data_IF_830697837536
#
_entry.id   IF_830697837536
#
_cell.length_a   1.000
_cell.length_b   1.000
_cell.length_c   1.000
_cell.angle_alpha   90.00
_cell.angle_beta   90.00
_cell.angle_gamma   90.00
#
_symmetry.space_group_name_H-M   'P 1'
#
loop_
_entity.id
_entity.type
_entity.pdbx_description
1 polymer ?
#
# COMPACT_ATOMS: atom_id res chain seq x y z
N UNK A 1 23.28 -7.17 3.96
CA UNK A 1 22.84 -6.31 3.39
C UNK A 1 21.60 -6.91 2.95
N UNK A 2 20.17 -6.35 2.94
CA UNK A 2 19.31 -6.95 3.01
C UNK A 2 18.54 -7.55 1.72
N UNK A 3 17.96 -8.52 1.45
CA UNK A 3 17.56 -9.04 -0.13
C UNK A 3 16.32 -8.75 -0.15
N UNK A 4 15.30 -8.19 0.68
CA UNK A 4 14.10 -7.93 0.32
C UNK A 4 13.72 -7.06 1.59
N UNK A 5 13.04 -5.76 1.00
CA UNK A 5 12.92 -4.22 1.90
C UNK A 5 11.19 -3.87 1.45
N UNK A 6 10.29 -3.92 2.73
CA UNK A 6 9.07 -3.36 2.50
C UNK A 6 8.98 -1.64 2.82
N UNK A 7 8.50 -1.14 1.76
CA UNK A 7 8.26 0.49 1.96
C UNK A 7 6.70 0.79 2.14
N UNK A 8 6.03 1.17 3.13
CA UNK A 8 4.91 1.09 3.18
C UNK A 8 4.82 2.94 2.68
N UNK A 9 3.65 2.77 1.56
CA UNK A 9 3.51 4.29 1.31
C UNK A 9 1.98 4.33 1.59
N UNK A 10 1.64 5.45 2.23
CA UNK A 10 0.13 5.54 2.65
C UNK A 10 -0.40 6.57 1.71
N UNK A 11 0.38 6.78 0.63
CA UNK A 11 -0.03 8.41 -0.01
C UNK A 11 0.19 9.50 -0.30
N UNK A 12 0.57 9.57 1.58
CA UNK A 12 1.03 11.08 2.30
C UNK A 12 2.03 11.47 1.62
N UNK A 13 2.41 12.99 1.25
CA UNK A 13 3.51 13.07 0.75
C UNK A 13 4.70 13.29 1.88
N UNK A 14 4.64 12.89 3.05
CA UNK A 14 5.35 12.18 3.58
C UNK A 14 6.08 10.60 3.59
N UNK A 15 5.25 10.18 3.82
CA UNK A 15 5.16 8.68 3.34
C UNK A 15 6.30 8.59 1.91
N UNK A 16 6.02 9.39 0.62
CA UNK A 16 6.37 9.12 -0.68
C UNK A 16 8.24 9.55 -0.62
N UNK A 17 8.29 10.55 0.38
CA UNK A 17 10.07 10.99 0.29
C UNK A 17 10.96 10.03 0.85
N UNK A 18 10.86 8.78 1.36
CA UNK A 18 11.63 7.70 1.41
C UNK A 18 12.02 7.15 0.20
N UNK A 19 11.32 6.92 -1.15
CA UNK A 19 11.63 7.25 -2.24
C UNK A 19 13.16 6.90 -3.01
N UNK A 20 13.71 8.39 -2.91
CA UNK A 20 14.80 9.04 -3.48
C UNK A 20 15.81 8.55 -2.71
N UNK A 21 15.68 8.13 -1.12
CA UNK A 21 16.78 7.59 0.04
C UNK A 21 16.95 6.60 0.03
N UNK A 22 16.34 5.23 -0.70
CA UNK A 22 16.49 4.26 -0.61
C UNK A 22 17.59 3.45 -1.09
N UNK A 23 17.92 4.21 -2.25
CA UNK A 23 19.45 3.81 -2.98
C UNK A 23 20.61 4.07 -1.57
N UNK A 24 20.66 4.70 -1.15
CA UNK A 24 21.55 4.81 -0.26
C UNK A 24 21.68 4.16 0.81
N UNK A 25 20.39 3.21 0.98
CA UNK A 25 20.18 2.21 2.39
C UNK A 25 20.60 0.98 1.72
N UNK A 26 20.28 0.53 0.65
CA UNK A 26 20.00 -0.58 -0.51
C UNK A 26 21.89 -0.68 -1.15
N UNK A 27 21.84 -2.57 -1.52
CA UNK A 27 22.73 -2.15 -2.88
C UNK A 27 21.81 -2.29 -3.48
N UNK A 28 21.95 -1.67 -4.98
CA UNK A 28 20.71 -1.85 -5.56
C UNK A 28 20.86 -3.20 -6.43
N UNK A 29 21.91 -3.81 -6.86
CA UNK A 29 21.81 -4.76 -7.55
C UNK A 29 21.36 -6.51 -6.47
N UNK A 30 21.16 -6.51 -5.61
CA UNK A 30 21.03 -7.44 -5.39
C UNK A 30 19.48 -7.84 -3.79
N UNK A 31 19.01 -6.01 -3.41
CA UNK A 31 17.86 -6.21 -3.10
C UNK A 31 16.29 -5.47 -3.94
N UNK A 32 15.73 -6.79 -3.52
CA UNK A 32 14.02 -6.44 -4.05
C UNK A 32 13.24 -5.59 -3.16
N UNK A 33 12.75 -4.64 -3.70
CA UNK A 33 12.42 -3.39 -3.09
C UNK A 33 10.30 -3.72 -3.09
N UNK A 34 9.30 -3.91 -2.04
CA UNK A 34 8.07 -4.11 -2.34
C UNK A 34 7.98 -2.79 -1.68
N UNK A 35 6.92 -2.60 -2.42
CA UNK A 35 5.86 -1.37 -2.12
C UNK A 35 4.80 -1.33 -1.92
N UNK A 36 4.28 -1.01 -0.61
CA UNK A 36 2.71 -1.88 0.01
C UNK A 36 2.13 -0.69 0.79
N UNK A 37 0.96 -0.71 0.45
CA UNK A 37 -0.35 0.55 0.95
C UNK A 37 -1.43 -1.19 1.36
N UNK A 38 -1.56 -0.33 2.66
CA UNK A 38 -3.09 -0.79 3.08
C UNK A 38 -4.06 0.01 2.74
N UNK A 39 -5.07 -0.93 2.17
CA UNK A 39 -6.20 0.10 2.03
C UNK A 39 -7.76 -0.38 2.45
N UNK A 40 -8.03 0.32 3.34
CA UNK A 40 -9.17 0.18 4.04
C UNK A 40 -10.40 -0.92 3.43
N UNK A 41 -11.07 -1.74 4.04
CA UNK A 41 -12.10 -2.56 3.40
C UNK A 41 -13.19 -1.39 3.22
N UNK A 42 -13.98 -1.46 1.99
CA UNK A 42 -14.84 -1.18 1.85
C UNK A 42 -16.50 -1.59 2.25
N UNK A 43 -16.62 -0.82 3.58
CA UNK A 43 -18.27 -1.89 3.90
C UNK A 43 -18.99 -1.37 2.77
N UNK A 44 -19.77 -1.99 2.06
CA UNK A 44 -20.82 -1.85 1.46
C UNK A 44 -21.94 -1.68 2.13
N UNK A 45 -22.37 -0.40 2.21
CA UNK A 45 -23.65 -0.27 2.64
C UNK A 45 -25.01 -0.36 2.07
N UNK A 46 -25.13 -1.97 2.47
CA UNK A 46 -26.35 -1.96 1.77
C UNK A 46 -27.67 -1.07 1.60
N UNK A 47 -27.85 -0.17 0.52
CA UNK A 47 -28.73 0.50 0.62
C UNK A 47 -30.05 -0.03 1.14
N UNK A 48 -30.90 -0.04 1.99
CA UNK A 48 -32.38 -0.73 1.92
C UNK A 48 -33.39 -0.84 0.69
N UNK A 49 -32.99 -0.25 -0.23
CA UNK A 49 -33.61 -0.35 -1.64
C UNK A 49 -33.19 -1.83 -2.40
N UNK A 50 -31.87 -2.36 -1.82
CA UNK A 50 -31.62 -3.45 -2.58
C UNK A 50 -32.43 -4.81 -1.92
N UNK A 51 -32.57 -4.52 -0.42
CA UNK A 51 -33.41 -5.68 0.34
C UNK A 51 -34.77 -5.77 -0.42
N UNK A 52 -35.66 -4.80 -1.12
CA UNK A 52 -37.03 -5.10 -1.54
C UNK A 52 -37.09 -5.89 -2.66
N UNK A 53 -35.90 -6.28 -3.44
CA UNK A 53 -36.25 -6.86 -4.83
C UNK A 53 -35.96 -8.32 -5.03
N UNK A 54 -35.86 -8.54 -3.69
CA UNK A 54 -35.30 -10.23 -3.67
C UNK A 54 -36.59 -11.39 -2.82
N UNK A 55 -38.31 -10.91 -3.27
CA UNK A 55 -39.46 -11.44 -2.75
C UNK A 55 -40.31 -11.33 -4.00
#
# INVERSE_FOLDING_TARGET
MYRKVLIPLDGSPFAERILPHIERLISSAETELILFHVVEPFHHIMSPETRAGLT
#
